data_IF_455735356174
#
_entry.id   IF_455735356174
#
_cell.length_a   1.000
_cell.length_b   1.000
_cell.length_c   1.000
_cell.angle_alpha   90.00
_cell.angle_beta   90.00
_cell.angle_gamma   90.00
#
_symmetry.space_group_name_H-M   'P 1'
#
loop_
_entity.id
_entity.type
_entity.pdbx_description
1 polymer ?
#
# COMPACT_ATOMS: atom_id res chain seq x y z
N UNK A 1 29.36 34.90 -30.17
CA UNK A 1 28.45 33.91 -29.58
C UNK A 1 29.48 32.99 -28.42
N UNK A 2 30.26 34.31 -27.11
CA UNK A 2 31.03 34.13 -26.41
C UNK A 2 30.01 33.49 -25.01
N UNK A 3 28.94 33.78 -24.75
CA UNK A 3 27.89 33.47 -24.02
C UNK A 3 27.56 32.33 -23.62
N UNK A 4 28.17 31.38 -24.79
CA UNK A 4 27.71 29.98 -24.78
C UNK A 4 28.58 29.32 -23.86
N UNK A 5 30.60 29.55 -23.97
CA UNK A 5 31.16 29.38 -23.21
C UNK A 5 30.86 29.26 -21.61
N UNK A 6 30.60 30.47 -21.24
CA UNK A 6 29.79 30.60 -20.11
C UNK A 6 29.26 29.67 -19.50
N UNK A 7 28.55 29.07 -20.06
CA UNK A 7 26.83 28.38 -19.85
C UNK A 7 27.87 26.99 -19.57
N UNK A 8 28.67 26.92 -20.58
CA UNK A 8 29.48 25.22 -20.99
C UNK A 8 30.17 25.10 -19.98
N UNK A 9 30.75 25.98 -18.99
CA UNK A 9 31.79 25.86 -18.20
C UNK A 9 30.90 25.85 -16.73
N UNK A 10 29.99 26.53 -16.69
CA UNK A 10 28.92 26.53 -15.62
C UNK A 10 28.65 25.37 -15.45
N UNK A 11 27.91 24.45 -16.48
CA UNK A 11 27.42 23.20 -16.64
C UNK A 11 28.69 22.04 -15.85
N UNK A 12 29.37 21.98 -16.57
CA UNK A 12 30.69 21.43 -15.99
C UNK A 12 31.36 21.38 -14.45
N UNK A 13 30.96 22.53 -14.04
CA UNK A 13 31.30 23.13 -12.46
C UNK A 13 30.41 22.93 -11.99
N UNK A 14 28.88 22.63 -12.55
CA UNK A 14 27.82 22.21 -11.44
C UNK A 14 27.84 20.68 -11.18
N UNK A 15 28.20 19.76 -12.73
CA UNK A 15 28.06 18.62 -12.96
C UNK A 15 29.73 17.86 -11.70
N UNK A 16 30.59 18.37 -12.28
CA UNK A 16 31.85 18.12 -11.66
C UNK A 16 31.46 17.79 -9.76
N UNK A 17 30.87 18.90 -9.18
CA UNK A 17 30.83 19.35 -7.93
C UNK A 17 29.59 18.21 -7.27
N UNK A 18 28.81 18.42 -7.86
CA UNK A 18 27.45 17.42 -8.39
C UNK A 18 28.16 15.80 -7.90
N UNK A 19 28.92 15.35 -9.10
CA UNK A 19 29.13 13.66 -8.75
C UNK A 19 30.36 13.84 -7.74
N UNK A 20 31.42 14.62 -7.39
CA UNK A 20 32.08 14.67 -6.07
C UNK A 20 31.34 14.94 -4.76
N UNK A 21 30.41 15.39 -5.03
CA UNK A 21 29.67 15.63 -3.24
C UNK A 21 28.71 14.15 -3.05
N UNK A 22 28.24 13.88 -4.76
CA UNK A 22 27.33 12.07 -4.39
C UNK A 22 28.68 11.16 -4.15
N UNK A 23 29.87 10.91 -4.72
CA UNK A 23 31.01 9.95 -4.22
C UNK A 23 31.65 10.42 -2.90
N UNK A 24 31.15 11.43 -2.34
CA UNK A 24 31.70 11.48 -0.66
C UNK A 24 30.80 11.10 0.27
N UNK A 25 29.48 10.75 -0.50
CA UNK A 25 28.45 10.52 0.44
C UNK A 25 27.59 11.53 1.34
N UNK A 26 27.99 12.92 1.38
CA UNK A 26 27.62 13.91 1.94
C UNK A 26 25.63 14.30 1.39
N UNK A 27 25.47 13.74 -0.06
CA UNK A 27 24.06 14.05 -0.13
C UNK A 27 23.49 12.38 0.62
N UNK A 28 23.36 13.19 1.71
CA UNK A 28 22.05 12.05 2.57
C UNK A 28 20.49 12.45 1.77
N UNK A 29 20.35 12.16 0.69
CA UNK A 29 18.95 12.23 0.07
C UNK A 29 17.73 11.71 1.37
N UNK A 30 16.87 13.07 1.92
CA UNK A 30 16.05 12.06 3.17
C UNK A 30 15.24 11.08 2.41
N UNK A 31 15.56 9.95 2.93
CA UNK A 31 14.88 8.69 2.47
C UNK A 31 13.72 8.58 2.83
N UNK A 32 12.58 9.38 2.04
CA UNK A 32 10.79 9.58 2.31
C UNK A 32 10.41 7.83 3.25
N UNK A 33 9.97 8.68 4.20
CA UNK A 33 9.83 7.29 4.93
C UNK A 33 9.01 5.70 4.35
N UNK A 34 9.24 4.99 3.71
CA UNK A 34 8.80 4.05 2.66
C UNK A 34 7.44 3.19 3.50
N UNK A 35 6.61 3.68 4.17
CA UNK A 35 5.64 3.10 4.91
C UNK A 35 4.96 4.26 4.87
N UNK A 36 3.61 4.13 3.57
CA UNK A 36 2.86 4.88 3.48
C UNK A 36 1.39 4.55 4.46
N UNK A 37 1.67 3.95 5.64
CA UNK A 37 0.14 4.16 6.26
C UNK A 37 0.58 4.88 7.93
N UNK A 38 0.07 5.69 8.12
CA UNK A 38 0.08 6.73 8.90
C UNK A 38 -0.81 5.88 10.47
N UNK A 39 -2.09 5.22 9.74
CA UNK A 39 -2.78 4.82 10.25
C UNK A 39 -3.32 3.62 10.19
N UNK A 40 -2.96 2.55 11.32
CA UNK A 40 -3.72 0.95 11.06
C UNK A 40 -5.19 0.90 10.09
N UNK A 41 -5.01 0.41 8.83
CA UNK A 41 -6.02 0.08 8.21
C UNK A 41 -7.66 -0.55 9.51
N UNK A 42 -8.71 -0.04 9.57
CA UNK A 42 -9.37 -0.85 10.30
C UNK A 42 -10.19 -1.30 9.13
N UNK A 43 -10.96 -2.82 9.30
CA UNK A 43 -11.83 -3.34 8.49
C UNK A 43 -13.00 -3.50 8.63
N UNK A 44 -14.14 -3.05 8.54
CA UNK A 44 -15.53 -2.98 8.91
C UNK A 44 -15.85 -4.96 9.45
N UNK A 45 -16.95 -5.16 10.24
CA UNK A 45 -16.89 -6.03 10.66
C UNK A 45 -18.79 -6.91 9.69
N UNK A 46 -18.31 -7.91 9.54
CA UNK A 46 -19.03 -8.74 8.61
C UNK A 46 -19.90 -9.55 9.43
N UNK A 47 -21.19 -9.22 9.24
CA UNK A 47 -22.28 -10.45 10.06
C UNK A 47 -23.01 -11.03 9.17
N UNK A 48 -23.69 -12.25 9.72
CA UNK A 48 -24.77 -13.15 8.78
C UNK A 48 -25.94 -13.46 10.06
N UNK A 49 -26.29 -13.79 9.07
CA UNK A 49 -27.94 -14.55 10.27
C UNK A 49 -27.88 -16.48 10.39
N UNK A 50 -27.80 -16.21 11.58
CA UNK A 50 -27.68 -17.94 12.17
C UNK A 50 -29.21 -18.47 12.50
N UNK A 51 -29.40 -19.54 12.15
CA UNK A 51 -30.39 -20.40 12.52
C UNK A 51 -30.07 -21.71 12.78
N UNK A 52 -30.42 -22.30 14.28
CA UNK A 52 -30.38 -23.39 14.77
C UNK A 52 -31.81 -24.27 14.88
N UNK A 53 -31.35 -25.29 14.03
CA UNK A 53 -33.03 -26.15 13.74
C UNK A 53 -32.62 -27.36 14.91
N UNK A 54 -33.67 -27.84 15.72
CA UNK A 54 -33.24 -29.12 16.48
C UNK A 54 -33.79 -29.88 15.98
N UNK A 55 -34.43 -30.19 15.41
CA UNK A 55 -34.98 -31.33 14.49
C UNK A 55 -33.65 -32.17 13.99
N UNK A 56 -32.57 -30.95 13.60
CA UNK A 56 -31.51 -31.91 12.20
C UNK A 56 -30.44 -31.78 13.24
N UNK A 57 -30.38 -31.38 14.46
CA UNK A 57 -29.08 -30.34 15.71
C UNK A 57 -27.47 -29.91 14.77
N UNK A 58 -28.41 -29.23 13.86
CA UNK A 58 -27.68 -28.45 12.93
C UNK A 58 -27.89 -26.68 12.77
N UNK A 59 -26.67 -25.80 12.75
CA UNK A 59 -26.87 -24.22 12.31
C UNK A 59 -26.70 -24.32 10.51
N UNK A 60 -27.68 -23.49 10.74
CA UNK A 60 -27.93 -22.77 9.33
C UNK A 60 -27.26 -21.54 9.15
N UNK A 61 -26.41 -21.17 8.06
CA UNK A 61 -26.37 -19.47 8.10
C UNK A 61 -26.97 -19.17 6.74
N UNK A 62 -27.23 -17.75 6.92
CA UNK A 62 -27.89 -17.38 5.27
C UNK A 62 -26.60 -16.40 4.83
N UNK A 63 -26.24 -17.22 3.46
CA UNK A 63 -25.69 -16.40 2.19
C UNK A 63 -26.07 -15.75 1.71
N UNK A 64 -24.72 -14.16 0.75
CA UNK A 64 -25.23 -13.52 0.32
C UNK A 64 -26.11 -13.76 -0.84
N UNK A 65 -26.37 -14.89 -1.64
CA UNK A 65 -27.67 -15.24 -2.41
C UNK A 65 -28.65 -15.48 -2.08
N UNK A 66 -29.08 -15.22 -0.98
CA UNK A 66 -30.61 -15.77 0.25
C UNK A 66 -30.80 -17.45 0.88
N UNK A 67 -29.29 -17.84 0.23
CA UNK A 67 -29.74 -19.89 0.33
C UNK A 67 -29.55 -19.49 2.03
N UNK A 68 -29.56 -21.13 2.77
CA UNK A 68 -29.05 -21.33 3.92
C UNK A 68 -28.27 -21.98 4.18
N UNK A 69 -27.05 -22.21 4.32
CA UNK A 69 -26.47 -23.39 4.13
C UNK A 69 -25.49 -23.64 5.73
N UNK A 70 -25.16 -24.96 5.83
CA UNK A 70 -24.61 -25.36 6.81
C UNK A 70 -22.75 -25.11 7.35
N UNK A 71 -22.46 -23.95 6.22
CA UNK A 71 -21.01 -23.50 6.47
C UNK A 71 -21.56 -21.96 6.47
N UNK A 72 -20.69 -20.96 7.18
CA UNK A 72 -20.75 -19.61 7.25
C UNK A 72 -19.86 -19.14 6.08
N UNK A 73 -20.09 -18.15 5.50
CA UNK A 73 -20.49 -17.45 4.52
C UNK A 73 -18.81 -17.02 4.26
N UNK A 74 -18.24 -16.62 3.08
CA UNK A 74 -16.69 -16.30 3.07
C UNK A 74 -16.60 -15.54 3.67
N UNK A 75 -15.17 -15.11 4.29
CA UNK A 75 -14.61 -13.47 4.77
C UNK A 75 -14.34 -12.87 3.89
N UNK A 76 -14.74 -11.23 3.52
CA UNK A 76 -14.80 -10.48 2.98
C UNK A 76 -12.92 -10.34 3.04
N UNK A 77 -12.28 -10.43 1.91
CA UNK A 77 -10.98 -10.18 1.45
C UNK A 77 -11.15 -8.77 0.92
N UNK A 78 -10.01 -7.93 1.82
CA UNK A 78 -9.27 -6.80 1.27
C UNK A 78 -8.27 -6.79 0.83
N UNK A 79 -8.40 -6.23 -0.55
CA UNK A 79 -6.66 -5.89 -1.07
C UNK A 79 -5.92 -5.25 -0.53
N UNK A 80 -4.74 -5.59 0.19
CA UNK A 80 -3.78 -4.48 0.30
C UNK A 80 -3.38 -3.90 -0.60
N UNK A 81 -3.45 -3.19 -1.33
CA UNK A 81 -3.02 -1.82 -1.94
C UNK A 81 -1.92 -1.39 -1.60
N UNK A 82 -0.59 -2.41 -1.89
CA UNK A 82 1.02 -1.95 -1.26
C UNK A 82 0.74 -1.38 -2.65
N UNK A 83 1.59 0.20 -2.18
CA UNK A 83 1.39 0.70 -3.10
C UNK A 83 2.91 1.02 -3.56
N UNK A 84 3.36 0.35 -4.51
CA UNK A 84 4.61 -0.02 -5.10
C UNK A 84 5.14 1.56 -5.37
#
# INVERSE_FOLDING_TARGET
>A
MIQFIGILIAILGLTYNGVKDYQKGDIKLPKFPQKQVLTKPVYPIQYCLMAYDPNVEKVFYLHENGQWQNFPPEQRKYSTVQGH
#
